data_IF_634570609508
#
_entry.id   IF_634570609508
#
_cell.length_a   1.000
_cell.length_b   1.000
_cell.length_c   1.000
_cell.angle_alpha   90.00
_cell.angle_beta   90.00
_cell.angle_gamma   90.00
#
_symmetry.space_group_name_H-M   'P 1'
#
loop_
_entity.id
_entity.type
_entity.pdbx_description
1 polymer ?
#
# COMPACT_ATOMS: atom_id res chain seq x y z
N UNK A 1 7.16 36.17 -20.02
CA UNK A 1 5.80 34.78 -20.41
C UNK A 1 6.83 33.50 -20.17
N UNK A 2 6.95 32.90 -19.19
CA UNK A 2 7.73 31.61 -19.05
C UNK A 2 6.78 30.32 -19.27
N UNK A 3 7.27 29.69 -20.65
CA UNK A 3 6.37 28.34 -20.69
C UNK A 3 6.91 27.34 -20.10
N UNK A 4 6.04 26.67 -19.23
CA UNK A 4 6.41 25.62 -18.82
C UNK A 4 6.15 24.54 -19.99
N UNK A 5 7.06 22.95 -20.11
CA UNK A 5 7.17 22.63 -21.42
C UNK A 5 6.04 21.35 -20.99
N UNK A 6 5.27 20.90 -21.79
CA UNK A 6 3.95 19.87 -21.97
C UNK A 6 4.52 18.85 -22.55
N UNK A 7 5.16 18.13 -20.97
CA UNK A 7 5.49 16.90 -20.58
C UNK A 7 5.58 16.84 -19.12
N UNK A 8 3.97 16.66 -18.79
CA UNK A 8 4.03 16.03 -17.43
C UNK A 8 4.37 14.45 -17.47
N UNK A 9 5.99 13.75 -16.85
CA UNK A 9 6.30 12.86 -16.75
C UNK A 9 4.70 11.84 -16.21
N UNK A 10 4.71 10.86 -17.03
CA UNK A 10 3.16 10.26 -15.99
C UNK A 10 3.30 10.37 -14.54
N UNK A 11 2.58 10.65 -13.89
CA UNK A 11 3.16 11.35 -12.68
C UNK A 11 3.26 9.81 -11.96
N UNK A 12 3.85 9.56 -11.56
CA UNK A 12 4.89 8.28 -10.44
C UNK A 12 3.59 7.96 -9.61
N UNK A 13 2.61 7.14 -10.04
CA UNK A 13 1.25 6.76 -9.42
C UNK A 13 1.66 6.48 -8.05
N UNK A 14 2.51 6.72 -6.89
CA UNK A 14 2.73 6.34 -6.08
C UNK A 14 1.55 5.56 -5.09
N UNK A 15 1.23 4.48 -4.61
CA UNK A 15 0.40 4.06 -3.07
C UNK A 15 1.12 4.09 -2.08
N UNK A 16 0.15 4.84 -1.26
CA UNK A 16 0.33 5.38 0.28
C UNK A 16 0.06 4.18 1.18
N UNK A 17 0.55 3.79 2.10
CA UNK A 17 -0.08 3.01 3.16
C UNK A 17 0.48 2.94 4.43
N UNK A 18 -0.61 2.85 5.39
CA UNK A 18 -0.29 3.17 6.45
C UNK A 18 -0.25 1.74 7.26
N UNK A 19 0.81 1.60 8.14
CA UNK A 19 0.78 0.20 8.61
C UNK A 19 0.68 0.54 9.99
N UNK A 20 -0.04 -0.11 10.84
CA UNK A 20 -0.43 0.03 12.31
C UNK A 20 0.07 -1.26 12.77
N UNK A 21 1.22 -1.19 13.49
CA UNK A 21 1.50 -2.88 14.11
C UNK A 21 0.77 -2.56 15.34
N UNK A 22 0.72 -4.01 16.14
CA UNK A 22 -0.11 -4.40 17.31
C UNK A 22 0.92 -5.12 18.27
N UNK A 23 1.42 -4.91 19.39
CA UNK A 23 2.47 -5.38 20.13
C UNK A 23 1.36 -6.06 22.17
N UNK A 24 1.60 -7.10 21.74
CA UNK A 24 0.92 -7.36 23.14
C UNK A 24 1.85 -7.50 24.21
N UNK A 25 1.36 -7.05 25.13
CA UNK A 25 2.72 -6.87 26.18
C UNK A 25 3.20 -8.63 26.77
N UNK A 26 4.09 -8.78 26.43
CA UNK A 26 5.03 -10.10 27.25
C UNK A 26 5.48 -10.95 25.86
N UNK A 27 4.68 -10.99 24.79
CA UNK A 27 4.93 -11.51 23.73
C UNK A 27 5.98 -11.46 22.93
N UNK A 28 7.16 -12.40 22.07
CA UNK A 28 8.26 -12.06 21.31
C UNK A 28 7.38 -11.21 20.16
N UNK A 29 8.34 -9.94 19.92
CA UNK A 29 7.56 -9.17 18.74
C UNK A 29 6.31 -9.86 17.16
N UNK A 30 5.24 -9.81 17.43
CA UNK A 30 4.11 -10.54 16.77
C UNK A 30 3.84 -9.23 15.43
N UNK A 31 4.11 -10.19 13.91
CA UNK A 31 3.95 -9.13 12.99
C UNK A 31 2.50 -8.97 13.00
N UNK A 32 1.76 -8.68 13.38
CA UNK A 32 0.03 -8.70 14.08
C UNK A 32 -0.36 -7.01 13.40
N UNK A 33 -1.21 -6.75 13.08
CA UNK A 33 -1.55 -5.45 12.96
C UNK A 33 -2.89 -5.05 11.90
N UNK A 34 -3.19 -3.82 11.17
CA UNK A 34 -3.25 -3.45 10.03
C UNK A 34 -2.78 -2.62 9.16
N UNK A 35 -3.26 -3.01 7.76
CA UNK A 35 -3.10 -1.68 6.61
C UNK A 35 -3.75 -0.96 6.34
N UNK A 36 -4.27 -0.02 6.02
CA UNK A 36 -4.67 0.79 5.28
C UNK A 36 -3.80 1.59 3.63
N UNK A 37 -4.84 1.58 2.64
CA UNK A 37 -4.36 1.95 1.63
C UNK A 37 -4.62 3.38 1.49
N UNK A 38 -3.82 4.45 1.43
CA UNK A 38 -4.10 5.59 1.66
C UNK A 38 -4.99 6.14 0.00
N UNK A 39 -5.99 6.94 0.37
CA UNK A 39 -6.61 7.80 -0.73
C UNK A 39 -7.44 6.53 -1.57
N UNK A 40 -7.98 5.38 -1.17
CA UNK A 40 -8.86 4.30 -1.17
C UNK A 40 -9.88 4.22 0.20
N UNK A 41 -9.20 4.50 1.32
CA UNK A 41 -9.78 4.28 2.22
C UNK A 41 -9.80 2.41 2.58
N UNK A 42 -9.19 1.94 1.96
CA UNK A 42 -8.95 0.28 2.02
C UNK A 42 -8.38 0.14 3.01
N UNK A 43 -9.22 -0.73 4.00
CA UNK A 43 -8.63 -1.11 5.32
C UNK A 43 -8.81 -2.70 5.29
N UNK A 44 -7.18 -3.31 5.41
CA UNK A 44 -7.62 -5.01 6.20
C UNK A 44 -6.68 -5.12 7.36
N UNK A 45 -6.61 -6.41 8.23
CA UNK A 45 -5.96 -6.63 9.32
C UNK A 45 -5.38 -7.79 8.67
N UNK A 46 -3.92 -8.02 9.61
CA UNK A 46 -3.22 -9.23 9.35
C UNK A 46 -2.19 -9.52 10.34
N UNK A 47 -2.01 -11.17 10.41
CA UNK A 47 -1.69 -11.34 11.68
C UNK A 47 -0.06 -12.33 11.81
N UNK A 48 0.06 -12.59 10.11
CA UNK A 48 1.48 -12.41 9.68
C UNK A 48 2.24 -11.65 8.77
N UNK A 49 3.48 -11.51 8.66
CA UNK A 49 4.62 -10.93 7.88
C UNK A 49 4.11 -11.36 6.32
N UNK A 50 3.94 -12.56 6.35
CA UNK A 50 3.63 -13.63 5.03
C UNK A 50 1.81 -12.45 4.33
N UNK A 51 0.95 -12.85 5.46
CA UNK A 51 0.09 -12.26 5.15
C UNK A 51 -0.19 -10.84 4.73
N UNK A 52 0.66 -9.96 5.67
CA UNK A 52 0.68 -8.39 5.01
C UNK A 52 1.46 -8.59 3.28
N UNK A 53 2.23 -9.31 3.22
CA UNK A 53 3.05 -9.41 2.09
C UNK A 53 2.06 -9.90 0.70
N UNK A 54 1.04 -10.80 1.18
CA UNK A 54 -0.26 -10.72 0.33
C UNK A 54 -1.16 -9.90 -0.07
N UNK A 55 -1.11 -9.05 0.98
CA UNK A 55 -2.22 -8.28 0.41
C UNK A 55 -1.54 -7.30 -0.22
N UNK A 56 0.02 -7.12 0.03
CA UNK A 56 0.46 -5.85 -1.18
C UNK A 56 0.74 -6.41 -2.09
N UNK A 57 0.80 -7.97 -2.88
CA UNK A 57 0.80 -8.40 -4.22
C UNK A 57 -0.34 -8.17 -4.54
N UNK A 58 -1.93 -8.60 -3.67
CA UNK A 58 -2.50 -8.40 -4.48
C UNK A 58 -2.93 -6.82 -4.61
N UNK A 59 -2.80 -6.29 -4.28
CA UNK A 59 -2.72 -4.56 -4.75
C UNK A 59 -2.00 -4.51 -6.05
N UNK A 60 -1.05 -5.08 -5.69
CA UNK A 60 -0.03 -4.79 -6.87
C UNK A 60 -0.63 -4.77 -8.53
N UNK A 61 -0.85 -6.44 -8.19
CA UNK A 61 -1.26 -6.86 -9.04
C UNK A 61 -2.71 -6.21 -9.84
N UNK A 62 -3.86 -5.85 -9.05
CA UNK A 62 -5.17 -5.09 -9.21
C UNK A 62 -4.50 -4.07 -10.05
N UNK A 63 -3.43 -3.13 -9.67
CA UNK A 63 -3.01 -1.97 -10.48
C UNK A 63 -2.37 -2.39 -11.94
N UNK A 64 -1.12 -3.54 -11.89
CA UNK A 64 -0.97 -3.55 -13.37
C UNK A 64 -2.61 -4.00 -14.36
N UNK A 65 -3.28 -4.85 -13.51
CA UNK A 65 -4.54 -5.03 -14.67
C UNK A 65 -5.02 -3.96 -15.39
N UNK A 66 -5.41 -3.20 -14.17
CA UNK A 66 -6.33 -2.09 -14.52
C UNK A 66 -5.49 -1.46 -15.68
N UNK A 67 -3.86 -0.96 -15.59
CA UNK A 67 -3.09 -0.58 -16.87
C UNK A 67 -2.96 -0.94 -17.93
N UNK A 68 -3.39 -2.30 -17.96
CA UNK A 68 -4.02 -3.27 -19.08
C UNK A 68 -4.63 -3.26 -20.15
N UNK A 69 -5.79 -2.49 -19.77
CA UNK A 69 -7.58 -2.78 -19.80
C UNK A 69 -7.72 -1.16 -20.56
#
# INVERSE_FOLDING_TARGET
MNGYPPGADPADRFDYFMIRLSQRDGEPVSMTGQVERLGTGEKRSFETGDQLLALFAAWLARRTNMESA
#
